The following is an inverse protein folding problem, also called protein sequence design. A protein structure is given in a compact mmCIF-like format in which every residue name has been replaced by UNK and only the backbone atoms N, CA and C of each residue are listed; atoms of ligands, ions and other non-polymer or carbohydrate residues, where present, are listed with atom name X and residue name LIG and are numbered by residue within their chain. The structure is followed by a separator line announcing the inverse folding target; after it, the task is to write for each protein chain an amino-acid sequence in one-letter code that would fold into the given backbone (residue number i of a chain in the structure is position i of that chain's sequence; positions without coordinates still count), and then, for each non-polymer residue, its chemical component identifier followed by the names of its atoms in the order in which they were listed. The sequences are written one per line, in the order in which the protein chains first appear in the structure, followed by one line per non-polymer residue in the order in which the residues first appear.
data_IF_273021309020
#
_entry.id   IF_273021309020
#
_cell.length_a   1.000
_cell.length_b   1.000
_cell.length_c   1.000
_cell.angle_alpha   90.00
_cell.angle_beta   90.00
_cell.angle_gamma   90.00
#
_symmetry.space_group_name_H-M   'P 1'
#
loop_
_entity.id
_entity.type
_entity.pdbx_description
1 polymer ?
#
# COMPACT_ATOMS: atom_id res chain seq x y z
N UNK A 1 -7.99 23.17 -18.12
CA UNK A 1 -7.97 22.40 -18.46
C UNK A 1 -6.29 21.96 -18.36
N UNK A 2 -5.69 20.26 -17.85
CA UNK A 2 -4.33 20.13 -17.77
C UNK A 2 -3.66 20.52 -18.98
N UNK A 3 -4.37 20.12 -20.34
CA UNK A 3 -3.72 19.85 -21.69
C UNK A 3 -3.93 21.43 -22.13
N UNK A 4 -4.77 22.34 -21.90
CA UNK A 4 -4.48 23.51 -22.16
C UNK A 4 -3.14 24.49 -21.64
N UNK A 5 -3.07 23.85 -20.22
CA UNK A 5 -1.68 24.68 -19.90
C UNK A 5 -0.86 23.86 -20.02
N UNK A 6 -0.80 22.32 -20.39
CA UNK A 6 0.51 21.69 -21.36
C UNK A 6 0.76 22.36 -22.43
N UNK A 7 -0.11 22.73 -23.66
CA UNK A 7 0.11 24.08 -25.02
C UNK A 7 0.37 24.89 -24.69
N UNK A 8 0.21 25.38 -23.00
CA UNK A 8 0.70 26.70 -23.16
C UNK A 8 2.16 26.71 -22.93
N UNK A 9 2.60 25.94 -21.90
CA UNK A 9 3.99 25.25 -21.48
C UNK A 9 4.91 25.15 -22.97
N UNK A 10 3.89 24.49 -24.28
CA UNK A 10 5.03 23.65 -24.66
C UNK A 10 4.94 24.75 -25.92
N UNK A 11 3.93 26.02 -25.97
CA UNK A 11 3.88 26.72 -27.12
C UNK A 11 5.06 28.12 -26.42
N UNK A 12 5.33 28.35 -25.20
CA UNK A 12 6.25 28.95 -24.35
C UNK A 12 7.59 28.74 -24.70
N UNK A 13 8.30 26.86 -25.11
CA UNK A 13 9.16 26.44 -24.74
C UNK A 13 9.49 26.48 -26.48
N UNK A 14 8.81 27.12 -27.20
CA UNK A 14 8.62 27.13 -29.04
C UNK A 14 8.77 25.53 -29.36
N UNK A 15 7.95 24.58 -28.41
CA UNK A 15 7.36 23.16 -29.35
C UNK A 15 6.70 23.03 -29.98
N UNK A 16 6.57 23.49 -31.09
CA UNK A 16 5.09 23.84 -31.88
C UNK A 16 4.54 22.25 -32.07
N UNK A 17 5.81 21.86 -32.55
CA UNK A 17 5.24 20.33 -33.05
C UNK A 17 4.99 19.27 -32.22
N UNK A 18 5.08 20.00 -30.68
CA UNK A 18 4.12 18.94 -29.78
C UNK A 18 2.76 19.18 -28.89
N UNK A 19 2.29 20.34 -29.89
CA UNK A 19 1.00 20.94 -29.30
C UNK A 19 0.07 19.86 -29.51
N UNK A 20 -1.58 19.79 -28.38
CA UNK A 20 -2.07 18.86 -28.71
C UNK A 20 -3.11 19.97 -29.83
N UNK A 21 -3.56 18.78 -30.58
CA UNK A 21 -4.47 19.67 -31.89
C UNK A 21 -5.94 19.98 -31.26
N UNK A 22 -5.95 21.45 -31.85
CA UNK A 22 -7.29 21.97 -31.20
C UNK A 22 -8.54 21.21 -31.00
N UNK A 23 -8.85 20.14 -32.26
CA UNK A 23 -10.13 19.56 -32.71
C UNK A 23 -10.22 18.61 -31.65
N UNK A 24 -9.28 17.57 -30.84
CA UNK A 24 -8.85 16.90 -29.85
C UNK A 24 -9.17 17.68 -28.81
N UNK A 25 -8.13 18.70 -27.86
CA UNK A 25 -9.26 19.81 -26.93
C UNK A 25 -11.04 19.73 -26.65
N UNK A 26 -11.44 20.34 -28.13
CA UNK A 26 -12.58 20.59 -28.48
C UNK A 26 -13.21 19.72 -27.91
N UNK A 27 -12.90 17.84 -28.45
CA UNK A 27 -13.46 16.55 -28.26
C UNK A 27 -13.85 16.44 -26.80
N UNK A 28 -12.36 16.62 -26.04
CA UNK A 28 -12.64 16.57 -24.70
C UNK A 28 -13.30 17.07 -23.75
N UNK A 29 -13.41 18.48 -23.98
CA UNK A 29 -14.03 19.51 -23.72
C UNK A 29 -15.83 19.04 -23.82
N UNK A 30 -16.09 18.49 -24.74
CA UNK A 30 -17.34 18.08 -24.95
C UNK A 30 -17.98 16.64 -23.99
N UNK A 31 -16.89 15.88 -23.96
CA UNK A 31 -16.63 14.43 -23.27
C UNK A 31 -16.92 14.88 -22.00
N UNK A 32 -16.06 16.11 -21.49
CA UNK A 32 -16.53 16.56 -20.31
C UNK A 32 -17.73 16.97 -19.83
N UNK A 33 -18.64 18.22 -20.86
CA UNK A 33 -19.67 18.49 -20.57
C UNK A 33 -20.61 17.56 -20.36
N UNK A 34 -20.43 16.28 -21.17
CA UNK A 34 -21.46 15.56 -21.61
C UNK A 34 -21.33 14.31 -20.18
N UNK A 35 -20.42 14.14 -19.44
CA UNK A 35 -20.23 13.18 -18.42
C UNK A 35 -19.17 12.00 -19.54
N UNK A 36 -19.20 12.22 -20.31
CA UNK A 36 -18.43 11.10 -21.14
C UNK A 36 -17.05 10.90 -20.82
N UNK A 37 -16.43 10.54 -19.57
CA UNK A 37 -15.32 10.27 -19.26
C UNK A 37 -14.96 9.60 -18.26
N UNK A 38 -13.86 8.99 -17.82
CA UNK A 38 -13.70 8.47 -16.72
C UNK A 38 -12.72 7.11 -16.75
N UNK A 39 -12.15 7.44 -15.19
CA UNK A 39 -11.24 5.95 -15.36
C UNK A 39 -11.29 4.52 -16.09
N UNK A 40 -12.33 4.21 -16.54
CA UNK A 40 -12.11 3.18 -17.74
C UNK A 40 -13.09 3.61 -18.93
N UNK A 41 -12.52 5.08 -19.46
CA UNK A 41 -13.06 5.22 -20.54
C UNK A 41 -12.03 5.01 -21.77
N UNK A 42 -12.09 4.46 -22.62
CA UNK A 42 -10.75 4.07 -23.70
C UNK A 42 -10.86 5.25 -24.51
N UNK A 43 -11.69 6.16 -24.62
CA UNK A 43 -11.46 7.28 -25.84
C UNK A 43 -11.43 8.64 -25.17
N UNK A 44 -11.60 8.74 -24.06
CA UNK A 44 -11.81 10.02 -22.78
C UNK A 44 -11.20 9.66 -21.61
N UNK A 45 -10.19 8.69 -21.22
CA UNK A 45 -9.66 8.46 -19.96
C UNK A 45 -8.99 9.69 -19.24
N UNK A 46 -10.06 9.63 -17.56
CA UNK A 46 -9.48 10.75 -16.81
C UNK A 46 -9.29 9.85 -15.53
N UNK A 47 -8.22 9.30 -15.24
CA UNK A 47 -7.24 8.71 -13.74
C UNK A 47 -7.49 9.76 -13.02
N UNK A 48 -8.14 9.48 -11.82
CA UNK A 48 -7.58 10.32 -10.34
C UNK A 48 -7.02 8.68 -9.73
N UNK A 49 -5.73 8.53 -9.73
CA UNK A 49 -4.89 7.41 -9.79
C UNK A 49 -4.77 7.35 -7.88
N UNK A 50 -5.16 8.04 -7.43
CA UNK A 50 -4.75 8.12 -5.82
C UNK A 50 -5.91 7.86 -5.22
N UNK A 51 -7.25 8.30 -5.82
CA UNK A 51 -8.53 7.07 -5.49
C UNK A 51 -8.77 6.32 -6.01
N UNK A 52 -7.86 5.35 -7.00
CA UNK A 52 -7.68 4.70 -7.64
C UNK A 52 -7.19 3.54 -7.27
N UNK A 53 -6.02 3.70 -6.03
CA UNK A 53 -5.20 3.25 -5.52
C UNK A 53 -5.22 3.19 -4.12
N UNK A 54 -5.31 4.15 -2.95
CA UNK A 54 -5.33 4.61 -1.96
C UNK A 54 -6.57 4.16 -1.28
N UNK A 55 -7.13 3.24 -0.41
CA UNK A 55 -8.18 2.95 0.42
C UNK A 55 -7.14 3.40 1.92
N UNK A 56 -8.42 2.80 2.59
CA UNK A 56 -8.17 2.57 4.21
C UNK A 56 -7.46 1.57 4.48
N UNK A 57 -6.04 1.84 5.05
CA UNK A 57 -5.71 0.84 6.14
C UNK A 57 -6.44 0.74 7.12
N UNK A 58 -6.29 -0.75 8.20
CA UNK A 58 -6.74 -0.82 9.26
C UNK A 58 -5.88 -1.51 10.08
N UNK A 59 -5.45 -1.05 11.26
CA UNK A 59 -3.99 -1.42 12.42
C UNK A 59 -5.03 -1.78 13.63
N UNK A 60 -5.08 -3.25 14.00
CA UNK A 60 -5.30 -3.69 15.33
C UNK A 60 -4.41 -4.06 16.36
N UNK A 61 -4.67 -3.63 17.57
CA UNK A 61 -3.53 -3.84 18.86
C UNK A 61 -4.67 -4.48 19.78
N UNK A 62 -4.42 -5.25 20.23
CA UNK A 62 -4.75 -6.40 21.64
C UNK A 62 -3.60 -6.59 22.48
N UNK A 63 -3.69 -6.16 23.51
CA UNK A 63 -3.01 -6.41 24.59
C UNK A 63 -4.23 -6.82 25.74
N UNK A 64 -3.33 -8.04 26.12
CA UNK A 64 -3.91 -8.78 27.14
C UNK A 64 -3.01 -9.35 28.23
N UNK A 65 -3.19 -8.95 29.65
CA UNK A 65 -2.28 -8.50 30.72
C UNK A 65 -2.69 -9.57 32.11
N UNK A 66 -1.94 -10.50 32.37
CA UNK A 66 -2.51 -10.89 33.87
C UNK A 66 -1.46 -11.14 34.67
N UNK A 67 -1.40 -10.90 36.11
CA UNK A 67 -0.94 -10.60 37.48
C UNK A 67 -1.19 -10.90 38.86
N UNK A 68 -0.75 -11.27 39.37
CA UNK A 68 -1.34 -11.84 40.75
C UNK A 68 0.01 -12.69 41.42
N UNK A 69 -0.02 -12.81 42.61
CA UNK A 69 0.51 -13.69 43.48
C UNK A 69 0.44 -13.99 45.00
N UNK A 70 1.11 -14.43 45.77
CA UNK A 70 1.09 -14.89 47.10
C UNK A 70 2.10 -13.98 47.63
N UNK A 71 2.74 -14.27 48.93
CA UNK A 71 4.16 -14.32 49.70
C UNK A 71 5.44 -15.37 49.11
N UNK A 72 5.09 -16.38 48.68
CA UNK A 72 5.74 -17.24 47.84
C UNK A 72 5.77 -16.85 46.50
N UNK A 73 5.37 -16.58 45.65
CA UNK A 73 5.27 -16.17 44.27
C UNK A 73 4.53 -15.23 43.99
N UNK A 74 5.26 -14.20 43.15
CA UNK A 74 4.50 -13.51 42.25
C UNK A 74 4.32 -13.90 40.39
N UNK A 75 3.65 -13.11 39.92
CA UNK A 75 4.00 -13.39 38.51
C UNK A 75 2.71 -12.31 37.64
N UNK A 76 3.46 -12.02 36.73
CA UNK A 76 3.19 -11.44 35.55
C UNK A 76 2.83 -12.25 34.22
N UNK A 77 2.24 -12.35 33.66
CA UNK A 77 2.09 -12.69 31.91
C UNK A 77 1.56 -11.73 30.93
N UNK A 78 1.84 -11.34 30.01
CA UNK A 78 1.55 -10.77 29.16
C UNK A 78 2.13 -11.52 27.22
N UNK A 79 0.23 -10.64 26.80
CA UNK A 79 0.70 -11.53 25.43
C UNK A 79 -0.06 -10.28 24.35
N UNK A 80 0.69 -9.95 23.46
CA UNK A 80 0.11 -8.91 22.22
C UNK A 80 0.06 -9.41 20.92
N UNK A 81 -0.69 -9.05 20.11
CA UNK A 81 -0.60 -8.84 18.79
C UNK A 81 -1.13 -7.48 18.26
N UNK A 82 -0.18 -7.33 17.10
CA UNK A 82 -0.36 -6.05 16.26
C UNK A 82 -0.24 -6.82 14.90
N UNK A 83 -1.51 -6.20 14.09
CA UNK A 83 -1.41 -6.33 12.76
C UNK A 83 -1.46 -4.68 12.02
N UNK A 84 -0.99 -4.46 10.93
CA UNK A 84 -0.82 -3.64 10.44
C UNK A 84 -1.69 -3.61 8.77
N UNK A 85 -2.64 -3.66 8.44
CA UNK A 85 -3.21 -3.91 6.90
C UNK A 85 -2.56 -2.77 5.71
N UNK A 86 -2.82 -3.03 5.00
CA UNK A 86 -2.20 -2.15 3.52
C UNK A 86 -3.51 -1.43 3.29
N UNK A 87 -2.91 -0.10 2.96
CA UNK A 87 -3.55 1.17 2.20
C UNK A 87 -4.25 1.14 1.07
N UNK A 88 -3.17 -0.01 0.30
CA UNK A 88 -3.75 0.26 -1.16
C UNK A 88 -4.55 -0.71 -1.54
N UNK A 89 -5.58 -0.57 -2.54
CA UNK A 89 -6.73 -0.85 -2.84
C UNK A 89 -6.57 -2.08 -4.08
N UNK A 90 -5.55 -2.93 -3.49
CA UNK A 90 -4.97 -4.07 -3.99
C UNK A 90 -5.47 -5.69 -4.10
N UNK A 91 -5.93 -6.12 -5.23
CA UNK A 91 -6.25 -7.59 -4.58
C UNK A 91 -5.43 -8.70 -4.67
N UNK A 92 -5.60 -9.45 -4.19
CA UNK A 92 -4.78 -10.78 -4.48
C UNK A 92 -4.93 -11.98 -5.52
N UNK A 93 -4.04 -12.30 -6.11
CA UNK A 93 -3.93 -13.21 -6.79
C UNK A 93 -3.53 -14.31 -6.83
N UNK A 94 -4.03 -15.78 -7.78
CA UNK A 94 -4.01 -17.04 -7.73
C UNK A 94 -2.38 -16.97 -7.48
N UNK A 95 -1.14 -16.42 -7.86
CA UNK A 95 0.13 -16.75 -8.13
C UNK A 95 1.19 -15.67 -6.79
N UNK A 96 0.30 -15.03 -5.95
CA UNK A 96 0.84 -14.06 -4.98
C UNK A 96 -0.10 -13.20 -4.27
N UNK A 97 -0.03 -12.48 -3.27
CA UNK A 97 -0.55 -11.14 -2.65
C UNK A 97 0.96 -9.49 -2.47
N UNK A 98 0.17 -8.57 -3.59
CA UNK A 98 0.55 -7.75 -3.21
C UNK A 98 0.59 -7.14 -2.23
N UNK A 99 -0.38 -6.97 -1.77
CA UNK A 99 -0.93 -6.25 -0.51
C UNK A 99 0.23 -6.24 0.69
N UNK A 100 0.90 -5.02 1.08
CA UNK A 100 1.73 -5.20 2.59
C UNK A 100 0.86 -5.49 3.84
N UNK A 101 1.73 -6.11 4.43
CA UNK A 101 1.11 -6.62 5.74
C UNK A 101 2.04 -6.94 6.63
N UNK A 102 1.66 -6.28 7.99
CA UNK A 102 2.84 -6.47 9.06
C UNK A 102 1.70 -7.68 10.15
N UNK A 103 1.80 -8.16 10.67
CA UNK A 103 1.57 -9.50 11.86
C UNK A 103 2.32 -9.20 13.26
N UNK A 104 2.61 -9.17 13.74
CA UNK A 104 3.69 -9.21 15.23
C UNK A 104 3.05 -9.58 16.77
N UNK A 105 3.45 -10.95 16.97
CA UNK A 105 3.12 -11.70 18.31
C UNK A 105 4.60 -10.98 19.24
N UNK A 106 3.99 -10.85 20.43
CA UNK A 106 4.82 -10.75 21.38
C UNK A 106 4.35 -10.95 23.12
N UNK A 107 4.98 -11.66 23.77
CA UNK A 107 5.18 -12.45 24.88
C UNK A 107 5.94 -12.40 26.06
N UNK A 108 5.28 -11.83 26.96
CA UNK A 108 6.23 -12.18 28.49
C UNK A 108 5.97 -12.42 29.67
N UNK A 109 6.67 -13.08 30.23
CA UNK A 109 5.94 -14.15 31.62
C UNK A 109 7.66 -13.30 32.69
N UNK A 110 6.81 -12.83 33.82
CA UNK A 110 7.70 -12.97 34.66
C UNK A 110 7.54 -13.85 36.05
N UNK A 111 8.41 -14.02 36.52
CA UNK A 111 8.19 -15.37 37.97
C UNK A 111 8.81 -14.83 38.61
N UNK A 112 8.21 -14.72 40.21
CA UNK A 112 9.61 -14.50 41.18
C UNK A 112 9.19 -15.18 42.29
N UNK A 113 9.98 -16.51 42.78
CA UNK A 113 9.67 -17.16 43.81
C UNK A 113 10.69 -16.47 45.27
N UNK A 114 9.84 -16.56 46.46
CA UNK A 114 10.26 -16.54 47.69
C UNK A 114 11.09 -18.01 47.60
N UNK A 115 11.83 -18.77 47.60
CA UNK A 115 12.21 -19.91 47.97
C UNK A 115 13.07 -19.85 49.27
N UNK A 116 13.25 -19.36 49.80
CA UNK A 116 13.83 -18.96 51.35
C UNK A 116 13.53 -17.40 51.99
N UNK A 117 13.82 -17.44 53.23
CA UNK A 117 13.66 -15.89 53.66
C UNK A 117 14.35 -14.93 52.76
N UNK A 118 15.57 -15.46 52.72
CA UNK A 118 17.06 -15.47 51.95
C UNK A 118 16.90 -15.35 50.61
N UNK A 119 16.69 -16.09 50.14
CA UNK A 119 16.44 -16.77 48.52
C UNK A 119 15.29 -16.47 47.99
N UNK A 120 15.85 -15.69 46.74
CA UNK A 120 15.02 -15.38 45.65
C UNK A 120 15.02 -15.96 44.34
N UNK A 121 14.46 -16.38 43.82
CA UNK A 121 14.56 -16.38 42.25
C UNK A 121 13.35 -15.76 41.47
N UNK A 122 14.25 -15.32 40.02
CA UNK A 122 13.36 -14.41 39.36
C UNK A 122 13.74 -14.94 37.49
N UNK A 123 12.42 -15.68 37.19
CA UNK A 123 12.38 -16.05 36.28
C UNK A 123 11.84 -15.00 34.95
N UNK A 124 12.53 -14.75 33.98
CA UNK A 124 11.97 -13.63 33.09
C UNK A 124 12.43 -14.56 31.71
N UNK A 125 10.68 -14.88 31.16
CA UNK A 125 10.96 -14.84 29.79
C UNK A 125 10.06 -13.90 28.91
N UNK A 126 10.41 -13.73 27.37
CA UNK A 126 10.36 -12.54 26.64
C UNK A 126 10.42 -12.82 25.43
N UNK A 127 9.42 -13.01 24.26
CA UNK A 127 9.79 -13.43 23.32
C UNK A 127 8.86 -12.34 22.11
N UNK A 128 9.28 -12.08 20.43
CA UNK A 128 8.26 -11.87 19.86
C UNK A 128 8.33 -12.81 18.79
N UNK A 129 7.20 -12.64 17.65
CA UNK A 129 7.68 -13.03 16.50
C UNK A 129 6.39 -12.08 15.18
N UNK A 130 7.49 -11.88 14.14
CA UNK A 130 7.10 -10.87 13.10
C UNK A 130 6.63 -11.32 11.82
N UNK A 131 5.65 -11.06 11.26
CA UNK A 131 5.38 -11.68 9.52
C UNK A 131 5.20 -10.55 8.99
N UNK A 132 6.00 -10.34 8.17
CA UNK A 132 6.27 -8.90 7.42
C UNK A 132 5.92 -9.31 5.60
N UNK A 133 5.13 -9.14 4.99
CA UNK A 133 4.78 -9.23 2.98
C UNK A 133 4.88 -7.59 3.09
N UNK A 134 6.00 -7.11 2.00
CA UNK A 134 5.78 -6.39 1.10
C UNK A 134 6.49 -6.64 -0.23
N UNK A 135 6.17 -5.42 -0.87
CA UNK A 135 6.98 -5.40 -2.37
C UNK A 135 8.52 -5.71 -1.77
N UNK A 136 9.06 -6.12 -3.09
CA UNK A 136 10.91 -6.61 -2.98
C UNK A 136 11.43 -4.69 -3.51
N UNK A 137 10.90 -4.27 -4.29
CA UNK A 137 11.13 -3.17 -4.99
C UNK A 137 10.77 -2.08 -3.98
N UNK A 138 11.74 -1.38 -3.98
CA UNK A 138 11.46 -0.15 -3.34
C UNK A 138 10.51 1.64 -3.84
N UNK A 139 10.24 0.79 -5.07
CA UNK A 139 9.66 1.55 -6.02
C UNK A 139 8.42 2.40 -4.78
N UNK A 140 8.55 3.80 -5.04
CA UNK A 140 7.22 4.68 -4.33
C UNK A 140 6.50 4.61 -4.77
N UNK A 141 5.06 4.07 -4.77
CA UNK A 141 3.89 4.05 -5.21
C UNK A 141 3.36 5.39 -5.29
N UNK A 142 3.49 6.12 -4.12
CA UNK A 142 3.16 7.43 -4.28
C UNK A 142 3.92 8.76 -5.24
N UNK A 143 4.80 8.25 -5.39
CA UNK A 143 5.74 8.93 -6.71
C UNK A 143 4.77 8.29 -7.95
N UNK A 144 4.77 7.42 -8.50
CA UNK A 144 3.97 6.99 -9.37
C UNK A 144 2.34 7.66 -9.15
N UNK A 145 1.37 7.18 -8.90
CA UNK A 145 0.47 8.14 -7.94
C UNK A 145 0.56 9.48 -8.92
N UNK A 146 1.33 10.85 -8.30
CA UNK A 146 1.85 12.01 -8.39
C UNK A 146 2.23 12.29 -9.91
N UNK A 147 3.12 10.97 -10.59
CA UNK A 147 3.50 11.89 -11.65
C UNK A 147 2.58 10.83 -12.77
N UNK A 148 1.90 10.34 -12.71
CA UNK A 148 1.06 9.37 -13.90
C UNK A 148 -0.04 10.28 -14.38
N UNK A 149 -0.02 10.37 -15.78
CA UNK A 149 -0.64 11.86 -16.89
C UNK A 149 -1.72 11.00 -15.87
N UNK A 150 -3.03 12.00 -15.87
CA UNK A 150 -4.16 11.46 -15.69
C UNK A 150 -5.66 11.48 -16.82
N UNK A 151 -5.15 11.58 -18.04
CA UNK A 151 -5.61 12.01 -19.06
C UNK A 151 -5.11 11.22 -20.34
N UNK A 152 -3.95 10.84 -20.30
CA UNK A 152 -3.37 9.28 -21.53
C UNK A 152 -3.81 8.29 -21.81
N UNK A 153 -4.10 7.78 -20.86
CA UNK A 153 -4.63 5.77 -20.93
C UNK A 153 -5.77 5.85 -19.65
N UNK A 154 -6.52 4.68 -19.71
CA UNK A 154 -7.25 4.66 -19.03
C UNK A 154 -6.86 3.31 -17.40
N UNK A 155 -7.39 2.97 -16.70
CA UNK A 155 -6.74 2.05 -15.67
C UNK A 155 -6.75 0.72 -15.73
N UNK A 156 -8.10 0.22 -17.19
CA UNK A 156 -7.75 -0.74 -18.40
C UNK A 156 -8.77 0.03 -19.36
N UNK A 157 -8.73 -0.95 -20.43
CA UNK A 157 -9.34 -0.42 -21.40
C UNK A 157 -10.64 -1.92 -21.61
N UNK A 158 -11.58 -1.36 -22.25
CA UNK A 158 -12.53 -2.29 -21.89
C UNK A 158 -12.17 -4.24 -22.77
N UNK A 159 -11.21 -4.17 -23.59
CA UNK A 159 -10.97 -5.29 -23.94
C UNK A 159 -10.60 -6.17 -22.60
N UNK A 160 -10.12 -5.50 -21.50
CA UNK A 160 -9.19 -5.66 -20.09
C UNK A 160 -7.47 -5.53 -20.31
N UNK A 161 -6.78 -5.23 -21.01
CA UNK A 161 -5.69 -4.87 -20.96
C UNK A 161 -5.72 -3.33 -20.07
N UNK A 162 -4.17 -3.58 -19.64
CA UNK A 162 -3.79 -2.28 -18.87
C UNK A 162 -3.32 -1.27 -19.65
N UNK A 163 -4.05 0.14 -18.92
CA UNK A 163 -4.36 1.38 -19.90
C UNK A 163 -2.27 1.83 -19.91
N UNK A 164 -1.40 1.44 -19.98
CA UNK A 164 -0.55 1.49 -20.13
C UNK A 164 0.96 -0.11 -19.90
N UNK A 165 1.58 -0.39 -20.77
CA UNK A 165 2.38 -1.27 -20.31
C UNK A 165 3.50 -1.02 -19.84
N UNK A 166 4.05 0.36 -20.09
CA UNK A 166 5.34 0.99 -19.71
C UNK A 166 5.56 1.28 -18.71
N UNK A 167 4.73 0.86 -17.07
CA UNK A 167 5.72 0.88 -15.88
C UNK A 167 5.08 2.50 -15.44
N UNK A 168 4.31 3.42 -16.13
CA UNK A 168 3.81 4.72 -15.92
C UNK A 168 2.09 3.94 -15.11
N UNK A 169 1.45 2.96 -15.43
CA UNK A 169 -0.01 3.25 -14.52
C UNK A 169 0.57 2.07 -13.28
N UNK A 170 -0.20 2.76 -11.95
CA UNK A 170 0.42 2.75 -10.90
C UNK A 170 -0.91 1.30 -10.78
N UNK A 171 -1.55 1.29 -10.95
CA UNK A 171 -2.37 0.22 -11.04
C UNK A 171 -1.90 -1.06 -11.74
N UNK A 172 -1.56 -0.55 -12.62
CA UNK A 172 -1.28 -2.07 -13.18
C UNK A 172 -0.14 -2.41 -12.56
N UNK A 173 0.96 -1.33 -12.28
CA UNK A 173 2.80 -1.88 -11.31
C UNK A 173 2.43 -2.54 -10.48
N UNK A 174 1.38 -2.29 -9.47
CA UNK A 174 1.32 -3.22 -8.14
C UNK A 174 0.10 -3.92 -8.42
N UNK A 175 -0.62 -4.05 -9.33
CA UNK A 175 -1.07 -5.40 -9.12
C UNK A 175 -0.72 -6.27 -10.27
N UNK A 176 0.71 -6.41 -11.23
CA UNK A 176 0.82 -6.81 -12.70
C UNK A 176 1.98 -8.45 -11.19
N UNK A 177 1.78 -9.19 -12.31
CA UNK A 177 2.63 -10.61 -11.88
C UNK A 177 3.92 -10.50 -12.53
N UNK A 178 4.94 -10.50 -10.93
CA UNK A 178 6.24 -10.55 -11.20
C UNK A 178 6.78 -8.94 -11.54
N UNK A 179 6.29 -8.01 -12.38
CA UNK A 179 7.40 -7.43 -12.76
C UNK A 179 7.72 -6.78 -11.47
N UNK A 180 7.57 -6.38 -10.78
CA UNK A 180 8.22 -5.46 -9.77
C UNK A 180 7.98 -5.70 -8.21
N UNK A 181 6.56 -6.76 -7.87
CA UNK A 181 6.33 -7.17 -6.19
C UNK A 181 6.86 -8.85 -6.58
N UNK A 182 8.11 -8.96 -5.90
CA UNK A 182 8.61 -9.68 -5.01
C UNK A 182 8.11 -10.31 -4.04
N UNK A 183 7.29 -10.85 -3.58
CA UNK A 183 7.26 -11.36 -2.52
C UNK A 183 8.71 -11.86 -1.25
N UNK A 184 9.12 -10.95 -0.42
CA UNK A 184 10.23 -11.67 0.63
C UNK A 184 9.21 -11.80 1.83
N UNK A 185 9.13 -13.27 1.91
CA UNK A 185 9.10 -13.29 3.48
C UNK A 185 10.20 -12.92 4.26
N UNK A 186 10.62 -11.48 5.19
CA UNK A 186 11.22 -11.66 6.20
C UNK A 186 11.04 -11.68 7.48
N UNK A 187 11.21 -13.27 7.89
CA UNK A 187 11.07 -13.53 9.05
C UNK A 187 12.22 -12.88 10.23
N UNK A 188 11.71 -12.45 11.40
CA UNK A 188 13.23 -11.75 11.74
C UNK A 188 13.02 -12.91 13.53
N UNK A 189 14.02 -13.36 13.77
CA UNK A 189 14.02 -14.38 15.08
C UNK A 189 15.29 -13.81 15.65
N UNK A 190 14.39 -12.82 16.60
CA UNK A 190 15.80 -12.46 17.88
C UNK A 190 15.12 -13.39 19.36
#
# INVERSE_FOLDING_TARGET
TSMRAYNQAMANDGSWNKLIPRSTLDAWERAYAEGNYGAYNDVFPYVNWWDELVGSGFTQNYNVNIRGGTDYMKYFASVGYQGDGDIYKLKKNDSFDPRHSYKRYNWRSNFDFNITKSTKLSINVAGKMAYRNKALDDSNPFYAILTSPTSVYPVKYSDGEWGDDTYTNPVANMNMEGANLRKTFQGWYD
#
